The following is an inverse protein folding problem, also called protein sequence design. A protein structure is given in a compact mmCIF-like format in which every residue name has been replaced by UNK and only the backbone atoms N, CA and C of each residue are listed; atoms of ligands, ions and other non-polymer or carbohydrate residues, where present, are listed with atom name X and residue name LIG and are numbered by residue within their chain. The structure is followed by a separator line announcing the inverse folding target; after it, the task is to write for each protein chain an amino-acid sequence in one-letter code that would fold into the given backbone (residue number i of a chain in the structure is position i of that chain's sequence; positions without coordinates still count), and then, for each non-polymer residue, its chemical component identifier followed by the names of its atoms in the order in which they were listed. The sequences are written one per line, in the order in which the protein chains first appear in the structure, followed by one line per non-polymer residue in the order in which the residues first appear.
data_IF_681159908310
#
_entry.id   IF_681159908310
#
_cell.length_a   1.000
_cell.length_b   1.000
_cell.length_c   1.000
_cell.angle_alpha   90.00
_cell.angle_beta   90.00
_cell.angle_gamma   90.00
#
_symmetry.space_group_name_H-M   'P 1'
#
loop_
_entity.id
_entity.type
_entity.pdbx_description
1 polymer ?
#
# COMPACT_ATOMS: atom_id res chain seq x y z
N UNK A 1 -19.65 -2.72 -8.58
CA UNK A 1 -18.74 -3.25 -8.39
C UNK A 1 -17.45 -2.75 -7.07
N UNK A 2 -17.62 -2.96 -5.62
CA UNK A 2 -16.89 -2.27 -4.76
C UNK A 2 -15.89 -1.89 -4.75
N UNK A 3 -14.75 -1.04 -4.90
CA UNK A 3 -13.42 -0.78 -5.31
C UNK A 3 -12.52 -0.75 -3.63
N UNK A 4 -12.33 -1.78 -3.45
CA UNK A 4 -11.48 -1.81 -1.92
C UNK A 4 -9.80 -1.91 -1.73
N UNK A 5 -9.30 -1.82 -1.29
CA UNK A 5 -7.91 -1.74 -0.74
C UNK A 5 -7.82 -3.52 -0.85
N UNK A 6 -6.63 -3.93 -1.13
CA UNK A 6 -6.25 -5.09 -0.93
C UNK A 6 -5.88 -5.52 0.85
N UNK A 7 -5.10 -4.45 1.45
CA UNK A 7 -4.29 -4.77 3.10
C UNK A 7 -5.03 -4.08 3.61
N UNK A 8 -5.52 -3.17 3.82
CA UNK A 8 -6.59 -2.88 4.53
C UNK A 8 -8.35 -3.17 4.73
N UNK A 9 -8.97 -3.33 3.40
CA UNK A 9 -10.02 -3.40 3.21
C UNK A 9 -10.64 -1.80 3.08
N UNK A 10 -10.06 -0.90 3.17
CA UNK A 10 -10.73 0.55 2.88
C UNK A 10 -11.56 0.86 1.40
N UNK A 11 -12.66 1.09 1.67
CA UNK A 11 -13.26 1.18 0.01
C UNK A 11 -13.31 2.81 -0.11
N UNK A 12 -13.18 2.81 -0.84
CA UNK A 12 -13.01 4.40 -1.79
C UNK A 12 -14.41 5.34 -1.45
N UNK A 13 -14.44 6.16 -0.50
CA UNK A 13 -15.63 6.97 0.15
C UNK A 13 -15.43 8.40 -0.33
N UNK A 14 -16.54 8.99 -0.69
CA UNK A 14 -15.96 10.57 -0.61
C UNK A 14 -15.51 11.06 0.27
N UNK A 15 -14.31 11.68 0.47
CA UNK A 15 -13.75 12.34 1.24
C UNK A 15 -12.88 11.61 2.33
N UNK A 16 -13.05 10.31 1.93
CA UNK A 16 -11.95 9.34 2.43
C UNK A 16 -10.02 9.22 2.06
N UNK A 17 -10.10 7.50 1.45
CA UNK A 17 -8.80 7.44 0.89
C UNK A 17 -8.99 7.31 -0.76
N UNK A 18 -7.81 7.62 -0.98
CA UNK A 18 -7.75 7.24 -2.75
C UNK A 18 -7.08 6.08 -2.51
N UNK A 19 -7.74 5.47 -4.01
CA UNK A 19 -7.28 4.28 -3.98
C UNK A 19 -6.44 3.93 -5.66
N UNK A 20 -5.22 3.43 -5.76
CA UNK A 20 -4.67 3.34 -6.49
C UNK A 20 -4.05 1.79 -7.36
N UNK A 21 -3.82 2.04 -8.69
CA UNK A 21 -3.62 0.79 -9.09
C UNK A 21 -2.36 0.31 -8.94
N UNK A 22 -1.80 -0.80 -9.77
CA UNK A 22 -0.62 -1.50 -9.32
C UNK A 22 0.09 0.01 -10.87
N UNK A 23 1.45 -0.34 -10.78
CA UNK A 23 1.86 1.09 -11.80
C UNK A 23 2.37 0.69 -12.69
N UNK A 24 2.59 1.26 -14.03
CA UNK A 24 2.77 0.21 -15.44
C UNK A 24 4.34 0.02 -15.68
N UNK A 25 5.45 1.07 -14.55
CA UNK A 25 6.49 0.04 -14.66
C UNK A 25 6.64 -1.07 -14.08
N UNK A 26 7.33 -2.36 -14.88
CA UNK A 26 7.70 -3.12 -14.36
C UNK A 26 8.21 -3.73 -13.10
N UNK A 27 9.32 -3.36 -12.89
CA UNK A 27 10.11 -2.92 -11.78
C UNK A 27 9.61 -2.68 -10.16
N UNK A 28 8.79 -1.65 -10.63
CA UNK A 28 7.86 -0.90 -9.59
C UNK A 28 6.38 -1.94 -9.28
N UNK A 29 6.05 -2.41 -10.46
CA UNK A 29 4.78 -3.46 -10.20
C UNK A 29 5.57 -4.96 -9.06
N UNK A 30 6.52 -5.41 -9.74
CA UNK A 30 7.11 -6.43 -8.58
C UNK A 30 7.37 -6.16 -7.80
N UNK A 31 7.90 -4.70 -7.00
CA UNK A 31 8.46 -4.18 -5.63
C UNK A 31 6.70 -4.16 -5.00
N UNK A 32 5.51 -3.82 -5.73
CA UNK A 32 4.12 -3.62 -4.79
C UNK A 32 3.94 -4.80 -4.57
N UNK A 33 4.13 -6.13 -5.63
CA UNK A 33 3.42 -7.18 -5.84
C UNK A 33 4.53 -8.23 -4.54
N UNK A 34 5.52 -7.97 -4.15
CA UNK A 34 5.94 -8.14 -3.09
C UNK A 34 5.88 -7.64 -1.56
N UNK A 35 5.61 -6.52 -1.87
CA UNK A 35 4.96 -5.75 -0.57
C UNK A 35 3.81 -6.41 -0.14
N UNK A 36 3.20 -6.61 -0.92
CA UNK A 36 1.41 -6.91 -1.08
C UNK A 36 1.66 -8.78 -0.94
N UNK A 37 2.59 -9.53 -0.95
CA UNK A 37 2.87 -10.88 -0.57
C UNK A 37 1.62 -11.85 -1.41
N UNK A 38 1.75 -10.68 -2.79
CA UNK A 38 1.23 -11.49 -3.74
C UNK A 38 2.06 -12.44 -4.91
N UNK A 39 1.18 -13.23 -5.53
CA UNK A 39 2.65 -13.84 -6.40
C UNK A 39 2.32 -13.49 -7.74
N UNK A 40 2.98 -12.93 -8.83
CA UNK A 40 2.88 -12.36 -10.25
C UNK A 40 1.87 -13.31 -11.14
N UNK A 41 2.59 -14.45 -10.84
CA UNK A 41 2.01 -15.24 -12.08
C UNK A 41 0.53 -16.37 -12.21
N UNK A 42 0.15 -15.79 -10.42
CA UNK A 42 -1.06 -16.34 -10.20
C UNK A 42 -2.12 -15.43 -9.93
N UNK A 43 -2.12 -14.43 -9.01
CA UNK A 43 -2.27 -13.30 -9.02
C UNK A 43 -2.68 -12.05 -9.87
N UNK A 44 -4.43 -11.53 -10.37
CA UNK A 44 -4.41 -10.98 -10.89
C UNK A 44 -4.24 -9.61 -10.40
N UNK A 45 -3.20 -9.07 -10.52
CA UNK A 45 -3.06 -7.64 -10.10
C UNK A 45 -3.65 -6.51 -10.69
N UNK A 46 -4.54 -6.83 -12.00
CA UNK A 46 -5.09 -5.52 -12.57
C UNK A 46 -6.19 -4.86 -11.74
N UNK A 47 -6.94 -5.93 -11.04
CA UNK A 47 -8.19 -5.33 -10.24
C UNK A 47 -7.92 -5.21 -9.05
N UNK A 48 -6.20 -5.32 -8.16
CA UNK A 48 -5.92 -5.08 -7.08
C UNK A 48 -5.78 -3.49 -6.75
N UNK A 49 -5.74 -2.95 -6.38
CA UNK A 49 -5.91 -1.34 -5.44
C UNK A 49 -5.20 -1.46 -4.45
N UNK A 50 -4.58 -0.39 -3.79
CA UNK A 50 -4.21 0.20 -2.49
C UNK A 50 -4.45 1.57 -2.64
N UNK A 51 -4.98 1.52 -0.85
CA UNK A 51 -5.11 3.38 -0.65
C UNK A 51 -3.95 3.46 -0.45
N UNK A 52 -4.45 4.97 -0.68
CA UNK A 52 -3.33 6.58 -0.02
C UNK A 52 -2.66 5.74 1.00
N UNK A 53 -3.14 5.28 2.23
CA UNK A 53 -2.24 5.18 3.59
C UNK A 53 -0.89 4.41 3.42
N UNK A 54 -0.80 3.34 2.45
CA UNK A 54 -0.31 2.28 2.50
C UNK A 54 1.34 3.68 1.67
N UNK A 55 1.10 4.77 1.34
CA UNK A 55 2.26 5.33 0.60
C UNK A 55 2.81 6.39 1.51
N UNK A 56 3.80 6.70 1.66
CA UNK A 56 4.04 8.29 2.27
C UNK A 56 3.88 9.64 1.44
N UNK A 57 3.57 10.26 1.97
CA UNK A 57 3.38 11.68 2.11
C UNK A 57 3.78 12.64 0.86
N UNK A 58 5.10 12.30 0.78
CA UNK A 58 6.49 12.49 0.08
C UNK A 58 6.45 12.01 -1.46
N UNK A 59 5.74 10.07 -1.46
CA UNK A 59 5.14 9.41 -2.50
C UNK A 59 4.32 10.02 -3.46
N UNK A 60 3.60 11.22 -2.84
CA UNK A 60 2.64 11.76 -3.43
C UNK A 60 3.30 13.05 -4.69
N UNK A 61 2.62 13.46 -5.80
CA UNK A 61 3.24 14.14 -6.76
C UNK A 61 2.04 15.26 -6.33
N UNK A 62 2.34 16.52 -6.07
CA UNK A 62 1.69 17.85 -6.34
C UNK A 62 1.19 18.19 -4.52
N UNK A 63 0.91 19.69 -4.87
CA UNK A 63 0.08 20.27 -3.73
C UNK A 63 -1.42 19.84 -3.55
N UNK A 64 -1.62 20.42 -2.47
CA UNK A 64 -3.60 20.14 -2.19
C UNK A 64 -4.18 21.17 -2.86
N UNK A 65 -3.72 21.70 -4.36
CA UNK A 65 -4.74 22.29 -5.10
C UNK A 65 -5.79 21.54 -4.96
N UNK A 66 -7.07 22.17 -4.57
CA UNK A 66 -8.41 21.84 -4.51
C UNK A 66 -8.96 21.41 -6.13
N UNK A 67 -8.94 20.06 -5.94
CA UNK A 67 -10.14 19.15 -6.85
C UNK A 67 -9.38 18.15 -7.32
N UNK A 68 -7.99 18.12 -7.69
CA UNK A 68 -7.56 17.28 -8.62
C UNK A 68 -6.98 15.49 -7.70
N UNK A 69 -7.55 14.39 -8.09
CA UNK A 69 -6.86 13.11 -7.24
C UNK A 69 -5.67 13.32 -7.35
N UNK A 70 -4.86 13.03 -5.71
CA UNK A 70 -3.42 12.97 -5.62
C UNK A 70 -2.76 11.69 -6.40
N UNK A 71 -1.81 12.26 -7.19
CA UNK A 71 -1.26 11.12 -7.75
C UNK A 71 -0.09 10.68 -6.89
N UNK A 72 0.54 9.23 -7.92
CA UNK A 72 1.56 8.54 -7.07
C UNK A 72 2.53 9.19 -8.25
N UNK A 73 3.88 9.31 -7.22
CA UNK A 73 4.93 9.61 -8.08
C UNK A 73 5.14 8.11 -8.88
N UNK A 74 5.97 8.17 -9.77
CA UNK A 74 6.38 7.48 -11.12
C UNK A 74 7.34 6.32 -10.13
N UNK A 75 7.93 6.70 -9.00
CA UNK A 75 8.64 6.14 -8.34
C UNK A 75 8.54 5.16 -6.44
N UNK A 76 7.09 5.71 -6.88
CA UNK A 76 6.25 5.27 -5.15
C UNK A 76 6.42 4.35 -5.04
N UNK A 77 6.56 3.30 -4.00
CA UNK A 77 6.28 2.41 -3.32
C UNK A 77 5.88 2.17 -2.42
N UNK A 78 4.29 1.57 -2.14
CA UNK A 78 4.26 1.38 -0.55
C UNK A 78 4.91 0.73 0.84
N UNK A 79 5.15 1.64 1.70
CA UNK A 79 5.87 1.66 2.70
C UNK A 79 5.12 1.14 3.49
N UNK A 80 3.87 1.28 4.06
CA UNK A 80 3.29 1.31 5.19
C UNK A 80 2.62 0.30 5.37
N UNK A 81 2.43 -0.42 6.51
CA UNK A 81 0.86 -1.95 5.96
C UNK A 81 0.73 -1.07 7.85
N UNK A 82 -0.90 -0.67 7.17
CA UNK A 82 -1.74 -0.40 8.50
C UNK A 82 -2.88 -1.26 8.31
N UNK A 83 -3.47 -2.39 9.15
CA UNK A 83 -4.59 -2.94 9.31
C UNK A 83 -5.59 -2.02 10.12
N UNK A 84 -6.84 -2.44 9.58
CA UNK A 84 -7.86 -0.92 10.16
C UNK A 84 -7.64 -1.23 11.96
N UNK A 85 -6.87 -2.18 12.24
CA UNK A 85 -6.84 -3.03 13.89
C UNK A 85 -5.87 -1.90 14.53
N UNK A 86 -5.21 -0.84 13.88
CA UNK A 86 -4.72 -0.17 14.79
C UNK A 86 -3.04 -0.47 15.41
N UNK A 87 -2.83 -2.12 14.53
CA UNK A 87 -1.15 -2.12 14.58
C UNK A 87 -0.68 -1.40 13.75
N UNK A 88 0.49 -0.79 13.81
CA UNK A 88 1.77 -0.40 12.93
C UNK A 88 2.45 -1.68 12.58
N UNK A 89 3.44 -1.63 11.28
CA UNK A 89 3.87 -2.33 11.02
C UNK A 89 5.46 -2.13 12.18
N UNK A 90 5.52 -0.93 12.55
CA UNK A 90 6.85 -1.29 13.48
C UNK A 90 6.91 -1.81 14.95
N UNK A 91 5.50 -2.58 15.18
CA UNK A 91 5.66 -3.44 16.29
C UNK A 91 6.05 -4.65 15.43
N UNK A 92 5.29 -5.26 14.26
CA UNK A 92 5.54 -6.55 13.68
C UNK A 92 6.92 -6.56 13.37
N UNK A 93 7.62 -5.74 12.98
CA UNK A 93 9.13 -5.89 12.77
C UNK A 93 10.14 -6.00 13.99
N UNK A 94 9.80 -5.82 14.97
CA UNK A 94 9.94 -5.32 16.41
C UNK A 94 9.37 -6.86 16.87
N UNK A 95 8.37 -7.44 16.89
CA UNK A 95 7.81 -8.82 17.26
C UNK A 95 8.62 -9.63 16.39
N UNK A 96 9.03 -9.62 14.95
CA UNK A 96 10.03 -10.65 14.25
C UNK A 96 11.62 -10.69 15.01
N UNK A 97 11.83 -9.42 15.41
CA UNK A 97 13.17 -9.07 15.48
C UNK A 97 13.38 -9.73 17.56
N UNK A 98 12.62 -9.24 18.38
CA UNK A 98 12.33 -10.26 19.66
C UNK A 98 12.19 -11.73 19.44
N UNK A 99 11.18 -12.45 18.73
CA UNK A 99 11.21 -13.96 18.41
C UNK A 99 12.61 -14.16 17.97
N UNK A 100 13.60 -13.64 16.58
CA UNK A 100 14.56 -13.99 16.61
C UNK A 100 15.82 -14.17 17.63
N UNK A 101 15.78 -12.99 18.48
CA UNK A 101 16.65 -12.78 19.60
C UNK A 101 16.44 -13.39 20.88
N UNK A 102 15.23 -14.19 21.37
CA UNK A 102 14.81 -15.36 22.42
C UNK A 102 15.28 -16.93 21.92
N UNK A 103 16.10 -16.79 20.96
CA UNK A 103 16.61 -18.26 20.87
C UNK A 103 17.74 -17.82 20.68
N UNK A 104 18.05 -18.12 22.64
CA UNK A 104 19.20 -18.58 23.26
C UNK A 104 18.82 -18.69 24.84
#
# INVERSE_FOLDING_TARGET
MVEKCLLCGEVRRKGSVSLHKFPRDDDLRKQWIKFCKLNEHTDDVRNIKLCSNHFKEDSFMGYPCTGYPKLLRSNAVPSLYFNKKGKTLQELTLLRLFLLLRRD
#
